data_IF_598815005856
#
_entry.id   IF_598815005856
#
_cell.length_a   1.000
_cell.length_b   1.000
_cell.length_c   1.000
_cell.angle_alpha   90.00
_cell.angle_beta   90.00
_cell.angle_gamma   90.00
#
_symmetry.space_group_name_H-M   'P 1'
#
loop_
_entity.id
_entity.type
_entity.pdbx_description
1 polymer ?
#
# COMPACT_ATOMS: atom_id res chain seq x y z
N UNK A 1 -54.24 -26.44 -20.71
CA UNK A 1 -53.63 -25.04 -20.96
C UNK A 1 -52.36 -25.27 -21.55
N UNK A 2 -51.78 -25.42 -22.22
CA UNK A 2 -52.01 -24.36 -23.12
C UNK A 2 -50.97 -23.15 -23.44
N UNK A 3 -49.56 -23.87 -23.12
CA UNK A 3 -48.27 -22.61 -23.37
C UNK A 3 -48.45 -21.57 -24.60
N UNK A 4 -48.02 -20.33 -24.75
CA UNK A 4 -48.27 -19.62 -25.44
C UNK A 4 -46.88 -19.50 -26.71
N UNK A 5 -46.95 -19.75 -28.04
CA UNK A 5 -45.76 -19.50 -28.85
C UNK A 5 -45.04 -18.15 -29.16
N UNK A 6 -43.52 -17.91 -29.54
CA UNK A 6 -42.80 -17.39 -29.38
C UNK A 6 -42.52 -15.86 -29.59
N UNK A 7 -42.30 -14.61 -29.31
CA UNK A 7 -41.49 -13.37 -30.45
C UNK A 7 -40.62 -13.31 -30.88
N UNK A 8 -40.16 -13.10 -31.88
CA UNK A 8 -39.42 -13.15 -33.31
C UNK A 8 -37.85 -12.69 -33.16
N UNK A 9 -36.92 -12.94 -33.52
CA UNK A 9 -35.23 -12.21 -33.70
C UNK A 9 -35.52 -10.90 -34.20
N UNK A 10 -34.34 -10.34 -33.91
CA UNK A 10 -34.31 -8.57 -34.06
C UNK A 10 -33.53 -8.39 -35.53
N UNK A 11 -33.56 -8.05 -36.49
CA UNK A 11 -32.84 -7.69 -37.89
C UNK A 11 -31.55 -7.05 -37.86
N UNK A 12 -30.45 -7.56 -38.03
CA UNK A 12 -29.08 -6.92 -38.71
C UNK A 12 -29.19 -5.80 -40.00
N UNK A 13 -28.25 -5.07 -39.15
CA UNK A 13 -28.29 -4.07 -40.55
C UNK A 13 -26.57 -3.71 -40.32
N UNK A 14 -26.46 -3.80 -41.49
CA UNK A 14 -24.86 -3.45 -42.36
C UNK A 14 -24.81 -1.95 -42.46
N UNK A 15 -23.36 -1.72 -42.21
CA UNK A 15 -22.07 -0.89 -43.60
C UNK A 15 -22.72 0.41 -44.23
N UNK A 16 -21.99 1.18 -44.23
CA UNK A 16 -21.42 2.12 -45.19
C UNK A 16 -21.35 3.72 -45.05
N UNK A 17 -19.88 4.13 -45.58
CA UNK A 17 -19.68 5.75 -45.45
C UNK A 17 -19.87 6.52 -46.57
N UNK A 18 -20.05 7.57 -46.20
CA UNK A 18 -18.67 8.67 -47.30
C UNK A 18 -19.28 10.22 -46.97
N UNK A 19 -18.14 10.58 -46.94
CA UNK A 19 -17.88 11.87 -47.81
C UNK A 19 -18.01 13.73 -46.97
N UNK A 20 -17.25 14.44 -46.84
CA UNK A 20 -16.82 15.68 -46.10
C UNK A 20 -17.56 16.53 -46.15
N UNK A 21 -17.12 17.74 -45.75
CA UNK A 21 -17.54 19.37 -45.67
C UNK A 21 -16.28 19.79 -44.94
N UNK A 22 -15.24 20.73 -45.25
CA UNK A 22 -15.15 21.88 -44.84
C UNK A 22 -14.11 22.37 -43.43
N UNK A 23 -13.05 23.22 -43.55
CA UNK A 23 -12.37 23.61 -42.56
C UNK A 23 -13.35 24.45 -42.05
N UNK A 24 -13.54 23.96 -40.32
CA UNK A 24 -13.60 25.04 -39.61
C UNK A 24 -12.68 26.17 -38.92
N UNK A 25 -12.87 27.31 -38.88
CA UNK A 25 -11.83 28.58 -38.60
C UNK A 25 -11.70 28.46 -37.06
N UNK A 26 -12.32 27.70 -36.29
CA UNK A 26 -11.92 28.25 -34.23
C UNK A 26 -10.88 26.42 -34.56
N UNK A 27 -9.63 27.00 -35.03
CA UNK A 27 -8.15 26.54 -34.22
C UNK A 27 -7.55 27.95 -33.38
N UNK A 28 -7.87 27.35 -31.93
CA UNK A 28 -7.58 27.56 -31.28
C UNK A 28 -7.08 26.98 -30.24
N UNK A 29 -5.55 26.36 -31.14
CA UNK A 29 -4.86 25.23 -30.48
C UNK A 29 -4.66 25.67 -28.92
N UNK A 30 -5.33 25.10 -27.73
CA UNK A 30 -5.06 24.62 -26.20
C UNK A 30 -4.57 23.73 -26.17
N UNK A 31 -3.15 23.29 -26.56
CA UNK A 31 -2.34 22.14 -25.90
C UNK A 31 -3.12 21.85 -24.57
N UNK A 32 -3.65 20.66 -24.39
CA UNK A 32 -3.57 20.40 -22.79
C UNK A 32 -2.05 19.95 -21.94
N UNK A 33 -1.03 21.01 -21.56
CA UNK A 33 0.09 20.88 -20.93
C UNK A 33 -0.37 19.97 -19.82
N UNK A 34 0.02 18.83 -19.95
CA UNK A 34 -0.25 17.46 -18.98
C UNK A 34 1.29 17.97 -18.26
N UNK A 35 0.82 18.94 -17.56
CA UNK A 35 1.35 18.65 -16.61
C UNK A 35 1.85 17.08 -15.26
N UNK A 36 3.02 16.89 -15.80
CA UNK A 36 3.52 15.70 -15.12
C UNK A 36 3.66 15.50 -13.65
N UNK A 37 2.75 15.41 -12.66
CA UNK A 37 3.08 15.49 -11.69
C UNK A 37 3.62 14.10 -11.15
N UNK A 38 4.45 13.98 -11.34
CA UNK A 38 5.43 12.47 -10.58
C UNK A 38 4.55 12.25 -8.88
N UNK A 39 3.50 11.84 -9.24
CA UNK A 39 2.81 10.97 -7.54
C UNK A 39 3.84 10.05 -8.01
N UNK A 40 4.46 9.72 -6.87
CA UNK A 40 5.57 8.19 -6.82
C UNK A 40 4.53 7.00 -6.06
N UNK A 41 3.86 6.87 -7.43
CA UNK A 41 3.06 6.06 -7.99
C UNK A 41 3.68 5.46 -9.29
N UNK A 42 4.58 4.32 -9.07
CA UNK A 42 4.93 4.14 -9.95
C UNK A 42 3.90 3.67 -11.74
N UNK A 43 3.94 4.55 -12.71
CA UNK A 43 2.98 4.09 -13.61
C UNK A 43 3.12 2.56 -14.32
N UNK A 44 3.77 1.36 -13.76
CA UNK A 44 3.70 0.40 -14.02
C UNK A 44 2.88 -0.43 -14.06
N UNK A 45 2.02 -0.05 -13.39
CA UNK A 45 0.90 -1.59 -13.34
C UNK A 45 -0.20 -1.89 -14.20
N UNK A 46 -0.04 -1.42 -15.18
CA UNK A 46 -0.55 -2.00 -16.37
C UNK A 46 0.01 -2.58 -18.15
N UNK A 47 1.16 -3.19 -17.56
CA UNK A 47 1.96 -3.42 -19.05
C UNK A 47 2.44 -4.88 -19.07
N UNK A 48 1.73 -5.92 -18.97
CA UNK A 48 2.24 -7.47 -19.40
C UNK A 48 1.19 -8.61 -19.69
N UNK A 49 1.08 -8.17 -21.36
CA UNK A 49 0.32 -9.62 -22.37
C UNK A 49 1.53 -9.88 -23.55
N UNK A 50 2.85 -9.23 -23.47
CA UNK A 50 3.51 -9.06 -24.33
C UNK A 50 5.03 -10.00 -23.86
N UNK A 51 5.35 -11.40 -24.12
CA UNK A 51 6.54 -11.47 -23.33
C UNK A 51 7.85 -10.99 -24.20
N UNK A 52 8.48 -9.74 -24.09
CA UNK A 52 9.62 -9.34 -24.20
C UNK A 52 11.04 -9.52 -23.52
N UNK A 53 11.42 -10.31 -23.88
CA UNK A 53 12.80 -10.70 -23.17
C UNK A 53 13.05 -9.52 -22.36
N UNK A 54 13.28 -9.75 -20.69
CA UNK A 54 13.58 -8.96 -19.61
C UNK A 54 14.36 -8.23 -20.28
N UNK A 55 14.17 -6.64 -19.81
CA UNK A 55 15.70 -5.87 -20.19
C UNK A 55 16.83 -5.90 -19.02
N UNK A 56 17.97 -5.62 -19.57
CA UNK A 56 19.21 -5.93 -18.31
C UNK A 56 18.06 -5.55 -17.23
N UNK A 57 19.08 -5.48 -15.73
CA UNK A 57 18.84 -5.20 -14.48
C UNK A 57 19.17 -3.68 -14.68
N UNK A 58 17.88 -3.01 -14.99
CA UNK A 58 18.22 -1.50 -14.34
C UNK A 58 19.08 -1.19 -13.63
N UNK A 59 20.14 -0.18 -13.37
CA UNK A 59 20.72 -0.33 -12.59
C UNK A 59 19.92 0.49 -11.40
N UNK A 60 20.08 -0.23 -10.31
CA UNK A 60 19.60 0.03 -8.96
C UNK A 60 19.41 1.52 -8.75
N UNK A 61 18.71 2.37 -8.55
CA UNK A 61 19.06 3.92 -8.22
C UNK A 61 19.19 3.70 -6.69
N UNK A 62 19.08 4.87 -5.86
CA UNK A 62 19.49 5.03 -4.67
C UNK A 62 18.36 4.27 -3.63
N UNK A 63 18.90 2.92 -3.30
CA UNK A 63 18.11 2.16 -2.21
C UNK A 63 17.07 2.82 -1.34
N UNK A 64 15.71 3.66 -1.13
CA UNK A 64 15.01 4.61 -0.36
C UNK A 64 15.37 3.02 0.85
N UNK A 65 15.12 3.54 2.22
CA UNK A 65 15.07 2.39 3.22
C UNK A 65 13.76 1.77 3.23
N UNK A 66 13.63 0.51 3.49
CA UNK A 66 12.14 -0.34 3.78
C UNK A 66 11.08 0.99 4.38
N UNK A 67 11.73 1.09 5.74
CA UNK A 67 11.19 2.12 6.50
C UNK A 67 11.83 3.36 6.48
N UNK A 68 11.23 4.43 6.52
CA UNK A 68 12.46 5.83 6.57
C UNK A 68 12.27 6.24 8.46
N UNK A 69 12.87 7.23 8.36
CA UNK A 69 12.39 8.11 9.64
C UNK A 69 11.14 8.66 9.80
N UNK A 70 10.76 9.36 10.76
CA UNK A 70 9.59 9.83 11.25
C UNK A 70 10.10 11.34 10.97
N UNK A 71 8.65 11.75 10.32
CA UNK A 71 9.16 13.18 9.58
C UNK A 71 8.05 14.42 9.95
N UNK A 72 8.25 15.35 10.08
CA UNK A 72 7.00 15.96 9.79
C UNK A 72 6.16 15.94 9.02
N UNK A 73 5.01 16.81 9.35
CA UNK A 73 3.83 16.80 8.16
C UNK A 73 4.61 17.85 7.31
N UNK A 74 5.22 18.54 7.29
CA UNK A 74 5.84 19.92 6.53
C UNK A 74 6.85 18.97 5.08
N UNK A 75 7.20 18.27 5.68
CA UNK A 75 7.77 17.44 4.75
C UNK A 75 7.55 16.63 3.44
N UNK A 76 5.98 16.26 3.56
CA UNK A 76 4.87 16.03 2.58
C UNK A 76 3.89 17.35 1.85
N UNK A 77 4.05 18.29 2.63
CA UNK A 77 3.87 19.76 2.11
C UNK A 77 4.21 20.20 1.30
N UNK A 78 6.13 19.86 1.42
CA UNK A 78 7.14 20.42 0.40
C UNK A 78 6.91 19.64 -0.88
N UNK A 79 6.81 18.48 -0.15
CA UNK A 79 7.07 17.65 -1.95
C UNK A 79 5.06 18.14 -2.97
N UNK A 80 4.20 18.53 -2.99
CA UNK A 80 3.04 19.11 -3.14
C UNK A 80 3.17 20.64 -2.96
N UNK A 81 4.25 21.49 -2.81
CA UNK A 81 4.53 23.00 -2.92
C UNK A 81 3.89 23.34 -4.08
N UNK A 82 4.27 22.81 -5.69
CA UNK A 82 3.87 22.85 -6.93
C UNK A 82 2.67 22.02 -7.24
N UNK A 83 2.08 21.53 -6.26
CA UNK A 83 0.89 20.16 -6.44
C UNK A 83 -0.40 21.09 -6.83
N UNK A 84 -1.94 20.15 -6.81
CA UNK A 84 -2.92 21.13 -6.76
C UNK A 84 -3.30 21.45 -5.79
N UNK A 85 -3.42 23.03 -5.64
CA UNK A 85 -4.27 23.55 -4.42
C UNK A 85 -5.25 22.61 -3.34
N UNK A 86 -6.17 21.56 -4.08
CA UNK A 86 -6.91 20.46 -3.17
C UNK A 86 -5.88 19.86 -2.52
N UNK A 87 -4.55 19.37 -2.72
CA UNK A 87 -3.86 18.44 -2.54
C UNK A 87 -3.32 19.10 -0.97
N UNK A 88 -2.69 20.32 -1.19
CA UNK A 88 -2.23 21.07 -0.05
C UNK A 88 -3.47 21.14 1.05
N UNK A 89 -4.42 21.83 0.74
CA UNK A 89 -5.57 22.07 1.72
C UNK A 89 -5.53 20.79 2.53
N UNK A 90 -5.69 18.91 1.58
CA UNK A 90 -5.54 18.21 2.26
C UNK A 90 -4.74 17.69 3.38
N UNK A 91 -3.23 18.06 3.05
CA UNK A 91 -1.74 17.91 3.41
C UNK A 91 -2.42 18.97 4.84
N UNK A 92 -2.50 20.22 4.68
CA UNK A 92 -2.92 21.10 6.05
C UNK A 92 -3.66 20.35 6.84
N UNK A 93 -5.17 19.60 6.78
CA UNK A 93 -5.88 18.98 7.52
C UNK A 93 -5.44 18.08 8.05
N UNK A 94 -4.78 17.14 7.11
CA UNK A 94 -3.71 15.94 8.26
C UNK A 94 -3.06 16.57 9.05
N UNK A 95 -2.21 17.69 9.06
CA UNK A 95 -1.03 18.39 10.00
C UNK A 95 -2.10 18.75 11.36
N UNK A 96 -3.15 18.90 10.89
CA UNK A 96 -4.14 19.32 12.12
C UNK A 96 -4.33 17.94 13.21
N UNK A 97 -4.41 17.17 12.73
CA UNK A 97 -4.55 15.72 13.14
C UNK A 97 -3.39 14.56 13.46
N UNK A 98 -2.64 14.81 12.77
CA UNK A 98 -1.03 14.34 12.58
C UNK A 98 0.26 14.92 12.79
N UNK A 99 0.79 14.12 14.06
CA UNK A 99 2.48 14.88 14.60
C UNK A 99 3.29 14.77 13.43
N UNK A 100 3.30 13.42 12.87
CA UNK A 100 4.32 12.77 11.90
C UNK A 100 3.99 11.62 11.09
N UNK A 101 4.98 11.61 9.93
CA UNK A 101 4.23 10.50 8.73
C UNK A 101 5.72 9.61 8.97
N UNK A 102 5.70 8.26 8.24
CA UNK A 102 7.10 7.48 8.05
C UNK A 102 6.61 7.43 6.90
N UNK A 103 7.76 6.96 5.60
CA UNK A 103 7.44 6.40 4.72
C UNK A 103 7.93 4.95 4.49
N UNK A 104 6.99 4.45 3.75
CA UNK A 104 7.36 3.38 3.24
C UNK A 104 8.33 2.95 1.77
N UNK A 105 9.07 2.04 1.65
CA UNK A 105 9.42 1.86 0.20
C UNK A 105 8.07 1.61 -0.66
N UNK A 106 7.95 2.11 -1.74
CA UNK A 106 6.84 1.50 -2.57
C UNK A 106 7.52 0.44 -3.60
N UNK A 107 7.42 -0.97 -2.96
CA UNK A 107 7.79 -1.92 -3.59
C UNK A 107 7.02 -3.23 -3.75
N UNK A 108 5.21 -2.45 -3.41
CA UNK A 108 4.47 -3.64 -3.64
C UNK A 108 4.19 -4.34 -2.15
N UNK A 109 4.92 -4.16 -1.50
CA UNK A 109 5.15 -4.11 0.14
C UNK A 109 4.46 -3.39 0.91
N UNK A 110 4.59 -2.31 0.59
CA UNK A 110 4.52 -0.99 1.47
C UNK A 110 3.28 -1.02 2.67
N UNK A 111 2.10 -1.81 2.40
CA UNK A 111 0.78 -1.90 2.67
C UNK A 111 1.37 -2.82 4.57
N UNK A 112 1.67 -4.29 3.93
CA UNK A 112 2.31 -5.01 5.09
C UNK A 112 3.09 -4.41 5.83
N UNK A 113 3.93 -3.97 5.28
CA UNK A 113 5.25 -3.30 5.67
C UNK A 113 5.21 -1.99 7.11
N UNK A 114 4.01 -1.04 6.15
CA UNK A 114 3.19 0.01 7.36
C UNK A 114 2.74 -0.60 8.25
N UNK A 115 1.72 -1.71 8.02
CA UNK A 115 0.93 -2.20 9.17
C UNK A 115 1.90 -2.99 10.02
N UNK A 116 2.83 -3.93 10.25
CA UNK A 116 3.47 -4.22 10.53
C UNK A 116 4.46 -3.46 11.67
N UNK A 117 4.90 -2.39 11.15
CA UNK A 117 6.04 -1.59 11.93
C UNK A 117 4.79 -0.75 12.95
N UNK A 118 3.73 -0.29 12.27
CA UNK A 118 3.16 0.79 13.29
C UNK A 118 2.49 -0.27 14.35
N UNK A 119 2.21 -1.69 13.84
CA UNK A 119 1.77 -2.66 15.24
C UNK A 119 2.47 -3.18 16.02
N UNK A 120 4.07 -3.06 15.73
CA UNK A 120 5.35 -3.40 16.39
C UNK A 120 5.59 -2.22 17.49
N UNK A 121 5.38 -0.91 16.95
CA UNK A 121 5.72 0.08 17.62
C UNK A 121 4.84 0.54 18.21
N UNK A 122 3.70 0.16 18.30
CA UNK A 122 2.40 0.62 19.24
C UNK A 122 2.47 -0.46 20.25
N UNK A 123 2.50 -1.85 19.87
CA UNK A 123 3.07 -2.65 21.26
C UNK A 123 4.37 -2.27 21.77
N UNK A 124 5.38 -1.88 21.27
CA UNK A 124 6.93 -1.27 21.91
C UNK A 124 6.43 -0.14 22.99
N UNK A 125 5.74 0.71 22.75
CA UNK A 125 4.90 1.91 23.02
C UNK A 125 4.25 2.02 24.30
N UNK A 126 3.27 0.91 24.36
CA UNK A 126 1.97 0.60 25.25
C UNK A 126 2.71 -0.58 26.21
N UNK A 127 3.35 -1.16 25.99
CA UNK A 127 3.65 -2.50 26.80
C UNK A 127 2.64 -3.29 26.78
N UNK A 128 1.34 -3.53 26.22
CA UNK A 128 0.16 -4.26 26.02
C UNK A 128 0.67 -5.39 25.90
N UNK A 129 0.79 -6.23 27.30
CA UNK A 129 1.00 -7.60 27.38
C UNK A 129 -0.37 -8.56 26.70
N UNK A 130 -2.06 -7.90 27.17
CA UNK A 130 -2.73 -8.51 26.84
C UNK A 130 -3.16 -8.52 25.25
N UNK A 131 -2.98 -7.25 24.12
CA UNK A 131 -2.32 -7.56 23.01
C UNK A 131 -1.61 -8.24 22.83
N UNK A 132 -0.34 -8.26 23.05
CA UNK A 132 0.41 -9.62 23.01
C UNK A 132 0.05 -10.88 22.81
N UNK A 133 -0.75 -11.44 24.34
CA UNK A 133 -1.25 -12.97 24.26
C UNK A 133 -2.66 -12.73 23.52
N UNK A 134 -3.08 -11.60 22.94
CA UNK A 134 -4.18 -12.10 21.80
C UNK A 134 -3.62 -12.24 20.12
N UNK A 135 -2.65 -11.41 20.06
CA UNK A 135 -2.19 -11.87 18.85
C UNK A 135 -1.43 -13.01 18.57
N UNK A 136 -0.58 -13.76 19.97
CA UNK A 136 -0.09 -15.09 20.16
C UNK A 136 -1.22 -15.88 19.49
N UNK A 137 -2.05 -15.82 20.12
CA UNK A 137 -2.85 -16.77 20.27
C UNK A 137 -3.61 -16.82 18.61
N UNK A 138 -4.40 -15.74 18.02
CA UNK A 138 -4.30 -15.75 16.37
C UNK A 138 -3.69 -15.97 15.33
N UNK A 139 -2.18 -16.17 15.99
CA UNK A 139 -1.22 -16.41 14.86
C UNK A 139 -1.14 -18.04 15.37
N UNK A 140 -1.45 -18.75 16.41
CA UNK A 140 -1.78 -20.13 16.61
C UNK A 140 -2.61 -20.85 15.48
N UNK A 141 -3.67 -19.88 15.75
CA UNK A 141 -4.88 -20.54 15.11
C UNK A 141 -4.81 -19.84 13.18
N UNK A 142 -4.33 -18.85 13.15
CA UNK A 142 -3.49 -19.21 11.55
C UNK A 142 -3.16 -20.24 11.32
N UNK A 143 -1.69 -20.26 11.77
CA UNK A 143 -1.12 -21.37 11.47
C UNK A 143 -2.39 -22.87 11.72
N UNK A 144 -2.51 -23.06 12.36
CA UNK A 144 -3.55 -24.17 11.85
C UNK A 144 -4.98 -24.31 10.63
N UNK A 145 -5.24 -23.17 10.48
CA UNK A 145 -6.00 -22.71 9.71
C UNK A 145 -5.10 -23.00 8.41
N UNK A 146 -4.03 -22.94 8.25
CA UNK A 146 -3.00 -22.95 6.42
C UNK A 146 -2.75 -24.25 6.99
N UNK A 147 -2.55 -25.03 7.65
CA UNK A 147 -2.22 -26.72 7.90
C UNK A 147 -3.60 -27.15 7.72
N UNK A 148 -4.80 -26.93 7.68
CA UNK A 148 -6.28 -27.49 7.58
C UNK A 148 -6.43 -27.40 6.33
N UNK A 149 -6.05 -25.90 5.42
CA UNK A 149 -6.21 -26.08 4.03
C UNK A 149 -5.03 -27.04 3.08
N UNK A 150 -4.14 -27.64 3.42
CA UNK A 150 -3.29 -28.49 3.17
C UNK A 150 -1.89 -27.90 2.36
N UNK A 151 -1.54 -26.54 3.55
CA UNK A 151 -0.09 -25.88 3.10
C UNK A 151 0.60 -26.66 4.04
N UNK A 152 1.52 -27.05 3.29
CA UNK A 152 2.43 -27.78 4.37
C UNK A 152 3.68 -26.85 5.37
N UNK A 153 3.57 -27.18 6.78
CA UNK A 153 4.10 -26.65 8.15
C UNK A 153 5.23 -25.85 8.22
N UNK A 154 6.32 -26.50 7.19
CA UNK A 154 8.00 -26.26 6.81
C UNK A 154 7.83 -25.10 5.61
N UNK A 155 7.02 -24.98 4.94
CA UNK A 155 6.82 -23.79 4.30
C UNK A 155 6.39 -21.73 5.04
N UNK A 156 5.86 -22.67 5.90
CA UNK A 156 5.80 -20.85 7.23
C UNK A 156 5.90 -20.76 8.30
N UNK A 157 6.06 -21.83 8.88
CA UNK A 157 6.65 -21.97 10.08
C UNK A 157 8.24 -21.11 10.92
N UNK A 158 9.04 -21.10 9.85
CA UNK A 158 9.68 -19.98 9.90
C UNK A 158 9.48 -18.92 10.11
N UNK A 159 8.63 -17.73 9.38
CA UNK A 159 8.09 -16.70 9.31
C UNK A 159 7.00 -16.27 10.21
N UNK A 160 6.66 -17.39 10.78
CA UNK A 160 5.29 -17.34 12.20
C UNK A 160 6.80 -17.54 13.51
N UNK A 161 7.81 -18.46 13.70
CA UNK A 161 8.44 -18.18 14.46
C UNK A 161 9.60 -16.91 14.91
N UNK A 162 9.83 -16.28 13.59
CA UNK A 162 10.12 -15.10 13.77
C UNK A 162 9.22 -14.33 14.37
N UNK A 163 8.24 -14.01 13.71
CA UNK A 163 7.15 -12.70 14.33
C UNK A 163 6.85 -13.44 15.63
N UNK A 164 6.59 -14.49 16.38
CA UNK A 164 6.08 -15.10 17.88
C UNK A 164 7.74 -14.18 18.26
N UNK A 165 8.57 -14.69 18.04
CA UNK A 165 10.01 -14.40 18.88
C UNK A 165 10.13 -12.81 19.01
N UNK A 166 9.66 -11.43 17.84
CA UNK A 166 10.06 -10.59 17.64
C UNK A 166 8.54 -9.61 19.01
N UNK A 167 7.47 -10.34 18.87
CA UNK A 167 6.49 -10.04 19.75
C UNK A 167 6.64 -10.40 21.34
N UNK A 168 7.39 -11.04 21.51
CA UNK A 168 7.97 -11.57 23.01
C UNK A 168 9.04 -10.77 22.94
N UNK A 169 9.87 -10.93 22.50
CA UNK A 169 11.03 -9.64 22.52
C UNK A 169 10.78 -8.19 22.86
N UNK A 170 9.76 -7.81 22.69
CA UNK A 170 9.47 -6.25 22.34
C UNK A 170 8.86 -6.15 23.94
N UNK A 171 8.15 -7.21 24.84
CA UNK A 171 7.58 -6.87 25.88
C UNK A 171 8.63 -7.33 26.97
N UNK A 172 9.59 -8.13 26.59
CA UNK A 172 10.48 -8.67 27.67
C UNK A 172 11.91 -7.67 27.62
N UNK A 173 12.20 -6.68 26.48
CA UNK A 173 13.16 -5.86 26.43
C UNK A 173 13.35 -4.90 27.46
N UNK A 174 11.94 -4.29 27.16
CA UNK A 174 11.93 -3.33 28.08
C UNK A 174 11.30 -3.27 30.08
N UNK A 175 11.23 -4.51 30.01
CA UNK A 175 11.04 -5.12 31.22
C UNK A 175 12.41 -5.21 31.92
N UNK A 176 13.34 -6.17 30.83
CA UNK A 176 14.54 -5.89 31.52
C UNK A 176 15.48 -4.69 31.59
N UNK A 177 14.85 -3.74 30.83
CA UNK A 177 15.52 -2.51 30.82
C UNK A 177 15.46 -1.49 31.56
N UNK A 178 14.20 -1.58 32.13
CA UNK A 178 13.06 -0.81 33.87
C UNK A 178 13.79 -1.72 34.65
N UNK A 179 13.78 -3.01 34.94
CA UNK A 179 14.66 -3.83 36.01
C UNK A 179 16.46 -3.19 36.19
N UNK A 180 16.52 -3.39 35.24
CA UNK A 180 18.78 -2.93 35.08
C UNK A 180 18.43 -1.39 34.93
N UNK A 181 17.67 -0.72 34.59
CA UNK A 181 17.63 0.72 34.87
C UNK A 181 16.78 1.56 35.89
N UNK A 182 17.32 0.38 37.00
CA UNK A 182 17.08 0.40 38.28
C UNK A 182 17.17 1.85 39.65
N UNK A 183 17.01 3.35 38.72
CA UNK A 183 16.72 4.28 39.38
C UNK A 183 14.68 4.02 39.99
N UNK A 184 14.76 3.21 40.51
CA UNK A 184 13.64 2.94 41.86
C UNK A 184 14.00 4.23 42.87
N UNK A 185 13.41 5.62 42.39
CA UNK A 185 13.36 6.74 43.33
C UNK A 185 12.67 5.85 44.36
N UNK A 186 13.15 6.86 45.68
CA UNK A 186 12.85 6.52 46.97
C UNK A 186 11.27 6.05 47.61
#
# INVERSE_FOLDING_TARGET
>A
MGDAPPPAPAPLVEGGGSDGAGPDPNSHRLSPETVSVELSMGGDYYHACCGDPDPDPKPEGPQVPYIGNKEPLSALAAEFQSGSPILQEKIKLLGEQYDALRRTRGDGNCFYRSFMFSYLEHILETQDRAEVERILKNIEQCKKTLSGLGYIEFTFEDFFSLLDLLLLSMCTCLQFLLLVSGEFAR
#
